data_IF_212822318145
#
_entry.id   IF_212822318145
#
_cell.length_a   1.000
_cell.length_b   1.000
_cell.length_c   1.000
_cell.angle_alpha   90.00
_cell.angle_beta   90.00
_cell.angle_gamma   90.00
#
_symmetry.space_group_name_H-M   'P 1'
#
loop_
_entity.id
_entity.type
_entity.pdbx_description
1 polymer ?
#
# COMPACT_ATOMS: atom_id res chain seq x y z
N UNK A 1 -15.08 -23.66 4.07
CA UNK A 1 -14.35 -24.73 3.80
C UNK A 1 -13.47 -24.03 2.65
N UNK A 2 -14.44 -24.17 1.06
CA UNK A 2 -13.54 -23.71 -0.35
C UNK A 2 -13.16 -22.58 -0.43
N UNK A 3 -13.60 -21.33 0.01
CA UNK A 3 -12.79 -20.02 -0.11
C UNK A 3 -11.69 -20.26 0.80
N UNK A 4 -11.41 -20.59 2.13
CA UNK A 4 -10.00 -21.00 2.98
C UNK A 4 -9.65 -21.58 2.18
N UNK A 5 -9.42 -22.79 1.71
CA UNK A 5 -8.74 -23.44 1.31
C UNK A 5 -8.13 -22.94 -0.42
N UNK A 6 -8.82 -22.17 -0.93
CA UNK A 6 -8.69 -21.51 -2.32
C UNK A 6 -8.00 -20.11 -2.41
N UNK A 7 -8.04 -19.23 -1.08
CA UNK A 7 -7.64 -18.18 -0.44
C UNK A 7 -5.86 -18.79 0.12
N UNK A 8 -6.25 -19.38 0.60
CA UNK A 8 -4.88 -20.07 1.54
C UNK A 8 -3.88 -20.74 0.13
N UNK A 9 -4.12 -21.49 -0.67
CA UNK A 9 -3.28 -21.80 -1.93
C UNK A 9 -3.14 -20.59 -2.54
N UNK A 10 -4.36 -19.75 -3.17
CA UNK A 10 -3.47 -18.71 -3.89
C UNK A 10 -2.35 -17.90 -3.54
N UNK A 11 -2.61 -17.33 -2.14
CA UNK A 11 -1.49 -16.84 -1.33
C UNK A 11 -0.15 -17.07 -1.41
N UNK A 12 0.07 -18.45 -2.35
CA UNK A 12 1.49 -18.86 -2.16
C UNK A 12 1.86 -18.13 -3.52
N UNK A 13 0.94 -17.70 -4.62
CA UNK A 13 1.20 -17.33 -5.90
C UNK A 13 1.63 -15.96 -5.72
N UNK A 14 0.32 -15.13 -4.84
CA UNK A 14 0.17 -13.86 -5.41
C UNK A 14 -0.12 -12.67 -4.02
N UNK A 15 0.46 -13.87 -3.28
CA UNK A 15 0.91 -12.83 -1.91
C UNK A 15 -0.34 -12.82 -1.15
N UNK A 16 0.36 -12.78 0.37
CA UNK A 16 -0.63 -12.15 1.25
C UNK A 16 -2.40 -11.35 1.09
N UNK A 17 -1.56 -10.15 0.68
CA UNK A 17 -2.52 -8.61 0.83
C UNK A 17 -3.14 -8.97 -0.60
N UNK A 18 -2.80 -9.28 -1.97
CA UNK A 18 -3.64 -9.23 -2.88
C UNK A 18 -5.02 -10.75 -2.78
N UNK A 19 -4.16 -11.91 -2.09
CA UNK A 19 -5.06 -12.98 -1.73
C UNK A 19 -6.71 -12.47 -0.69
N UNK A 20 -6.05 -11.87 0.39
CA UNK A 20 -6.59 -10.82 1.08
C UNK A 20 -7.65 -10.32 0.79
N UNK A 21 -7.48 -9.58 -0.71
CA UNK A 21 -8.22 -8.69 -1.27
C UNK A 21 -9.19 -9.43 -2.55
N UNK A 22 -8.68 -10.39 -2.84
CA UNK A 22 -9.32 -10.80 -4.02
C UNK A 22 -10.26 -11.68 -3.59
N UNK A 23 -10.03 -12.32 -1.92
CA UNK A 23 -10.71 -14.04 -1.98
C UNK A 23 -12.06 -13.29 -0.70
N UNK A 24 -11.02 -12.84 0.64
CA UNK A 24 -11.02 -12.56 1.96
C UNK A 24 -11.86 -11.17 2.38
N UNK A 25 -11.43 -10.02 1.63
CA UNK A 25 -12.51 -8.45 1.41
C UNK A 25 -13.22 -8.49 0.54
N UNK A 26 -13.13 -9.72 -0.57
CA UNK A 26 -13.95 -9.49 -1.59
C UNK A 26 -15.92 -9.78 -1.30
N UNK A 27 -16.83 -9.08 -2.22
CA UNK A 27 -18.10 -9.62 -1.97
C UNK A 27 -18.28 -11.01 -2.76
N UNK A 28 -17.74 -10.84 -3.55
CA UNK A 28 -17.95 -12.29 -4.55
C UNK A 28 -16.77 -12.23 -5.55
N UNK A 29 -16.03 -13.75 -5.97
CA UNK A 29 -15.00 -14.18 -6.18
C UNK A 29 -15.39 -15.37 -7.22
N UNK A 30 -14.26 -15.08 -8.39
CA UNK A 30 -14.61 -15.80 -9.39
C UNK A 30 -13.37 -17.50 -9.12
N UNK A 31 -14.30 -18.54 -9.22
CA UNK A 31 -13.63 -20.04 -9.38
C UNK A 31 -13.80 -20.67 -10.26
N UNK A 32 -12.89 -20.48 -11.70
CA UNK A 32 -12.73 -20.76 -12.82
C UNK A 32 -14.30 -19.54 -13.24
N UNK A 33 -15.05 -20.46 -14.06
CA UNK A 33 -16.64 -19.51 -14.39
C UNK A 33 -17.64 -19.17 -13.73
N UNK A 34 -17.60 -19.84 -11.96
CA UNK A 34 -18.28 -20.04 -11.62
C UNK A 34 -18.28 -18.79 -10.07
N UNK A 35 -19.27 -17.93 -9.95
CA UNK A 35 -19.09 -16.67 -8.82
C UNK A 35 -19.68 -17.32 -7.73
N UNK A 36 -18.68 -17.32 -6.90
CA UNK A 36 -18.46 -17.88 -6.06
C UNK A 36 -18.84 -16.78 -4.43
N UNK A 37 -19.36 -16.89 -3.43
CA UNK A 37 -19.57 -15.29 -2.37
C UNK A 37 -18.22 -15.21 -1.37
N UNK A 38 -17.58 -14.28 -1.73
CA UNK A 38 -16.50 -14.27 -1.29
C UNK A 38 -16.46 -13.83 0.18
N UNK A 39 -15.26 -13.45 1.44
CA UNK A 39 -15.08 -13.36 2.51
C UNK A 39 -16.40 -12.97 3.23
N UNK A 40 -16.32 -11.62 3.18
CA UNK A 40 -17.01 -10.49 3.22
C UNK A 40 -18.90 -10.88 3.38
N UNK A 41 -19.16 -11.50 2.49
CA UNK A 41 -20.54 -12.20 2.26
C UNK A 41 -21.09 -13.06 3.36
N UNK A 42 -19.66 -14.08 3.16
CA UNK A 42 -19.35 -15.25 4.22
C UNK A 42 -19.82 -15.15 5.77
N UNK A 43 -18.81 -14.00 5.37
CA UNK A 43 -18.60 -13.17 7.14
C UNK A 43 -20.76 -12.68 7.62
N UNK A 44 -21.13 -11.86 6.95
CA UNK A 44 -22.17 -11.97 7.26
C UNK A 44 -23.34 -12.39 7.44
N UNK A 45 -23.33 -13.83 6.65
CA UNK A 45 -23.88 -14.61 6.93
C UNK A 45 -23.79 -15.34 7.83
N UNK A 46 -22.68 -16.34 8.29
CA UNK A 46 -22.30 -17.10 9.44
C UNK A 46 -22.98 -15.62 11.03
N UNK A 47 -22.81 -14.57 10.63
CA UNK A 47 -23.01 -14.05 11.74
C UNK A 47 -24.25 -13.74 12.43
N UNK A 48 -25.06 -13.65 10.90
CA UNK A 48 -26.71 -13.37 10.78
C UNK A 48 -27.38 -14.94 11.29
N UNK A 49 -26.61 -15.69 10.92
CA UNK A 49 -26.97 -17.26 11.51
C UNK A 49 -26.88 -16.76 12.87
N UNK A 50 -25.69 -17.34 13.40
CA UNK A 50 -25.45 -16.80 14.82
C UNK A 50 -26.63 -16.14 15.39
N UNK A 51 -26.58 -14.72 15.17
CA UNK A 51 -27.28 -13.85 15.58
C UNK A 51 -28.87 -14.45 15.71
N UNK A 52 -29.34 -14.97 14.10
CA UNK A 52 -31.14 -15.83 14.83
C UNK A 52 -30.90 -16.95 15.87
N UNK A 53 -30.22 -17.72 15.90
CA UNK A 53 -29.84 -18.63 16.72
C UNK A 53 -30.46 -18.28 18.19
N UNK A 54 -29.85 -17.12 18.61
CA UNK A 54 -29.93 -16.33 20.02
C UNK A 54 -31.15 -16.08 20.26
N UNK A 55 -32.55 -15.89 19.04
CA UNK A 55 -33.71 -16.21 19.19
C UNK A 55 -34.81 -17.20 19.62
N UNK A 56 -34.05 -18.47 19.57
CA UNK A 56 -34.78 -19.85 19.93
C UNK A 56 -34.65 -19.27 21.50
N UNK A 57 -36.12 -19.48 22.46
CA UNK A 57 -36.37 -19.30 23.40
C UNK A 57 -35.58 -20.85 24.28
N UNK A 58 -35.46 -21.79 23.75
CA UNK A 58 -35.40 -22.91 24.54
C UNK A 58 -33.67 -22.79 24.76
N UNK A 59 -33.22 -22.07 24.29
CA UNK A 59 -31.53 -21.77 24.41
C UNK A 59 -31.08 -21.12 25.62
N UNK A 60 -32.42 -20.13 25.92
CA UNK A 60 -32.21 -19.78 27.37
C UNK A 60 -32.24 -20.00 28.90
N UNK A 61 -32.25 -21.86 29.03
CA UNK A 61 -32.06 -21.97 29.88
C UNK A 61 -31.24 -22.83 30.62
N UNK A 62 -30.29 -22.30 32.14
CA UNK A 62 -29.84 -22.68 32.38
C UNK A 62 -28.84 -23.96 32.16
N UNK A 63 -29.64 -25.10 31.52
CA UNK A 63 -28.83 -26.39 31.46
C UNK A 63 -28.20 -26.37 30.20
N UNK A 64 -28.30 -24.69 29.50
CA UNK A 64 -27.72 -24.55 28.12
C UNK A 64 -26.89 -23.10 27.97
N UNK A 65 -26.59 -22.70 28.91
CA UNK A 65 -25.47 -21.92 29.16
C UNK A 65 -24.49 -21.44 28.40
N UNK A 66 -23.43 -23.04 28.61
CA UNK A 66 -22.43 -22.88 27.91
C UNK A 66 -22.71 -22.47 26.38
N UNK A 67 -23.77 -23.43 25.82
CA UNK A 67 -24.15 -22.92 24.17
C UNK A 67 -24.29 -21.38 24.29
N UNK A 68 -24.98 -21.27 24.67
CA UNK A 68 -24.84 -19.57 25.18
C UNK A 68 -23.98 -18.48 24.86
N UNK A 69 -23.07 -19.41 25.86
CA UNK A 69 -21.44 -18.06 25.62
C UNK A 69 -20.59 -18.69 24.63
N UNK A 70 -21.07 -19.88 24.18
CA UNK A 70 -20.14 -19.92 22.74
C UNK A 70 -20.31 -19.27 21.23
N UNK A 71 -21.99 -19.12 21.61
CA UNK A 71 -23.01 -18.49 20.30
C UNK A 71 -22.45 -16.58 20.75
N UNK A 72 -22.79 -16.17 21.92
CA UNK A 72 -22.00 -15.05 22.06
C UNK A 72 -20.85 -14.64 21.76
N UNK A 73 -19.86 -15.15 22.10
CA UNK A 73 -18.42 -15.31 21.98
C UNK A 73 -18.21 -15.00 20.17
N UNK A 74 -18.50 -15.87 19.68
CA UNK A 74 -18.85 -15.83 18.16
C UNK A 74 -19.20 -15.08 17.62
N UNK A 75 -20.09 -14.65 18.08
CA UNK A 75 -20.91 -13.00 17.39
C UNK A 75 -19.95 -11.93 18.38
N UNK A 76 -19.34 -11.92 19.43
CA UNK A 76 -18.56 -11.07 19.64
C UNK A 76 -16.66 -10.66 18.44
N UNK A 77 -16.28 -12.13 18.75
CA UNK A 77 -15.80 -12.29 17.76
C UNK A 77 -15.82 -11.53 16.31
N UNK A 78 -16.85 -12.05 15.74
CA UNK A 78 -17.49 -11.65 14.32
C UNK A 78 -17.26 -10.01 14.11
N UNK A 79 -17.84 -9.14 15.23
CA UNK A 79 -18.69 -8.18 15.40
C UNK A 79 -17.54 -7.74 15.43
N UNK A 80 -16.30 -7.84 16.31
CA UNK A 80 -14.87 -7.09 16.42
C UNK A 80 -14.13 -7.51 15.25
N UNK A 81 -14.14 -8.19 14.45
CA UNK A 81 -13.58 -8.56 13.09
C UNK A 81 -13.99 -7.72 12.43
N UNK A 82 -14.89 -7.50 12.11
CA UNK A 82 -16.01 -6.24 11.26
C UNK A 82 -15.41 -5.08 11.96
N UNK A 83 -15.48 -4.50 12.80
CA UNK A 83 -15.03 -3.67 13.23
C UNK A 83 -13.16 -3.02 12.82
N UNK A 84 -12.51 -3.80 13.09
CA UNK A 84 -11.38 -3.81 12.68
C UNK A 84 -10.76 -3.76 11.05
N UNK A 85 -11.76 -4.50 10.50
CA UNK A 85 -11.80 -4.38 8.99
C UNK A 85 -12.12 -2.70 8.43
N UNK A 86 -13.31 -2.35 9.34
CA UNK A 86 -13.83 -0.61 8.85
C UNK A 86 -12.58 0.15 9.49
N UNK A 87 -12.38 0.08 10.61
CA UNK A 87 -11.67 1.33 11.36
C UNK A 87 -10.05 0.91 11.56
N UNK A 88 -9.22 -0.14 11.40
CA UNK A 88 -7.80 0.09 11.00
C UNK A 88 -7.26 0.04 10.05
N UNK A 89 -6.37 1.33 10.14
CA UNK A 89 -5.25 1.19 9.17
C UNK A 89 -4.12 0.01 9.17
N UNK A 90 -3.20 -0.14 8.23
CA UNK A 90 -2.07 -0.85 8.28
C UNK A 90 -1.29 -0.82 7.58
N UNK A 91 0.12 -0.26 8.19
CA UNK A 91 1.27 0.47 7.27
C UNK A 91 2.76 -0.09 7.85
N UNK A 92 4.07 0.60 7.50
CA UNK A 92 5.03 0.07 8.10
C UNK A 92 5.95 1.66 9.16
N UNK A 93 6.27 1.45 10.01
CA UNK A 93 7.16 2.72 11.13
C UNK A 93 8.49 2.15 11.26
N UNK A 94 9.10 2.87 10.67
CA UNK A 94 10.90 3.22 10.54
C UNK A 94 11.40 3.45 12.03
N UNK A 95 11.61 3.00 12.88
CA UNK A 95 12.44 3.38 14.32
C UNK A 95 13.78 3.69 14.24
N UNK A 96 14.59 3.91 14.03
CA UNK A 96 15.75 4.02 14.56
C UNK A 96 16.45 3.68 16.19
N UNK A 97 17.44 3.22 16.17
CA UNK A 97 18.28 3.14 17.44
C UNK A 97 18.14 4.44 18.34
N UNK A 98 17.21 4.70 19.62
CA UNK A 98 17.48 5.73 20.36
C UNK A 98 16.42 6.76 19.56
N UNK A 99 15.78 6.44 18.60
CA UNK A 99 14.77 7.80 17.47
C UNK A 99 13.41 7.27 18.38
N UNK A 100 12.44 8.29 17.89
CA UNK A 100 11.50 8.22 18.01
C UNK A 100 10.55 9.03 16.70
N UNK A 101 9.58 7.37 16.35
CA UNK A 101 8.99 8.20 15.22
C UNK A 101 7.56 8.39 15.56
N UNK A 102 6.48 9.35 14.77
CA UNK A 102 5.10 9.39 15.19
C UNK A 102 4.39 9.05 13.32
N UNK A 103 5.22 8.84 12.85
CA UNK A 103 4.55 8.54 11.09
C UNK A 103 4.96 7.52 11.09
N UNK A 104 3.70 6.78 9.70
CA UNK A 104 3.62 5.24 9.29
C UNK A 104 3.58 5.17 7.72
N UNK A 105 3.94 4.98 7.18
CA UNK A 105 4.67 4.81 5.41
C UNK A 105 3.34 4.16 5.04
N UNK A 106 2.58 3.88 4.42
CA UNK A 106 1.49 3.03 3.35
C UNK A 106 2.47 2.26 2.19
N UNK A 107 2.45 1.47 2.04
CA UNK A 107 3.80 0.69 1.35
C UNK A 107 2.77 0.36 -0.20
N UNK A 108 1.31 0.57 0.22
CA UNK A 108 0.64 0.48 -1.15
C UNK A 108 0.06 1.79 -1.85
N UNK A 109 0.76 2.91 -1.23
CA UNK A 109 0.51 4.20 -2.12
C UNK A 109 1.57 4.93 -2.00
N UNK A 110 2.13 5.18 -3.56
CA UNK A 110 3.70 6.11 -3.96
C UNK A 110 3.09 7.42 -3.79
N UNK A 111 3.65 8.62 -3.51
CA UNK A 111 3.84 9.51 -3.69
C UNK A 111 4.91 10.52 -3.89
N UNK A 112 5.14 11.81 -4.47
CA UNK A 112 6.54 12.33 -4.67
C UNK A 112 5.69 13.20 -4.29
N UNK A 113 6.49 14.21 -2.96
CA UNK A 113 6.61 15.36 -2.04
C UNK A 113 7.79 16.25 -2.53
N UNK A 114 7.18 17.32 -3.11
CA UNK A 114 8.17 18.15 -3.22
C UNK A 114 7.95 19.41 -1.71
N UNK A 115 9.07 19.94 -0.97
CA UNK A 115 9.20 20.61 -0.12
C UNK A 115 10.16 21.75 -0.11
N UNK A 116 9.56 22.83 -0.09
CA UNK A 116 9.59 23.83 0.39
C UNK A 116 10.15 24.26 1.59
N UNK A 117 11.75 24.40 2.14
CA UNK A 117 11.87 24.23 3.08
C UNK A 117 12.63 25.89 3.55
N UNK A 118 12.35 26.95 2.69
CA UNK A 118 12.80 28.07 2.47
C UNK A 118 12.15 29.54 3.98
N UNK A 119 10.99 28.73 4.05
CA UNK A 119 10.31 29.74 5.05
C UNK A 119 11.08 29.02 6.75
N UNK A 120 11.07 29.98 7.73
CA UNK A 120 11.48 29.69 9.33
C UNK A 120 9.88 30.06 10.25
N UNK A 121 9.43 28.32 9.61
CA UNK A 121 8.13 28.25 10.73
C UNK A 121 7.64 27.05 10.34
N UNK A 122 7.56 27.26 8.91
CA UNK A 122 6.44 26.00 8.04
C UNK A 122 7.27 25.73 6.99
N UNK A 123 6.79 24.32 6.53
CA UNK A 123 7.31 23.62 5.40
C UNK A 123 6.32 23.34 4.75
N UNK A 124 6.32 23.97 3.19
CA UNK A 124 4.87 24.07 2.09
C UNK A 124 5.42 22.53 1.29
N UNK A 125 4.20 21.77 1.22
CA UNK A 125 3.99 19.88 0.56
C UNK A 125 3.32 20.81 -0.85
N UNK A 126 4.41 20.18 -1.93
CA UNK A 126 3.25 20.14 -3.26
C UNK A 126 3.66 18.51 -3.09
N UNK A 127 2.51 17.71 -3.26
CA UNK A 127 2.33 16.25 -3.77
C UNK A 127 1.51 15.91 -4.71
N UNK A 128 2.80 15.14 -5.59
CA UNK A 128 1.72 14.03 -6.62
C UNK A 128 1.82 12.38 -6.23
N UNK A 129 0.22 12.52 -6.30
CA UNK A 129 0.28 11.03 -6.23
C UNK A 129 0.26 10.05 -7.85
N UNK A 130 0.45 8.76 -7.77
CA UNK A 130 1.33 7.69 -8.32
C UNK A 130 0.85 7.73 -9.70
N UNK A 131 -0.90 8.23 -9.35
CA UNK A 131 -1.82 8.04 -10.85
C UNK A 131 -0.97 9.13 -11.51
N UNK A 132 -0.19 9.87 -11.57
CA UNK A 132 0.46 10.71 -12.32
C UNK A 132 1.59 10.30 -12.80
N UNK A 133 2.02 9.40 -12.34
CA UNK A 133 3.73 8.94 -12.76
C UNK A 133 3.73 8.42 -14.38
N UNK A 134 2.70 8.61 -14.92
CA UNK A 134 3.11 8.30 -16.89
C UNK A 134 4.19 8.80 -17.44
N UNK A 135 4.98 8.07 -17.65
CA UNK A 135 5.88 8.59 -18.54
C UNK A 135 5.40 9.46 -19.57
N UNK A 136 6.58 10.61 -19.55
CA UNK A 136 6.38 12.00 -20.51
C UNK A 136 5.16 12.58 -19.99
N UNK A 137 4.61 12.66 -18.68
CA UNK A 137 3.39 13.39 -18.14
C UNK A 137 4.72 14.44 -17.55
N UNK A 138 4.20 15.44 -17.42
CA UNK A 138 4.82 16.80 -16.71
C UNK A 138 3.95 17.71 -15.57
N UNK A 139 4.55 17.43 -14.48
CA UNK A 139 3.70 17.74 -12.99
C UNK A 139 4.03 19.17 -12.96
N UNK A 140 2.93 20.32 -13.17
CA UNK A 140 2.95 21.17 -12.70
C UNK A 140 1.90 21.60 -11.65
N UNK A 141 2.55 22.60 -10.91
CA UNK A 141 2.00 23.41 -9.52
C UNK A 141 1.96 24.38 -9.84
N UNK A 142 1.03 25.57 -9.07
CA UNK A 142 1.35 26.74 -9.04
C UNK A 142 2.17 27.04 -8.20
N UNK A 143 2.64 26.37 -7.19
CA UNK A 143 3.58 26.56 -6.46
C UNK A 143 4.65 26.16 -6.51
N UNK A 144 5.09 25.76 -7.76
CA UNK A 144 6.61 25.31 -8.69
C UNK A 144 7.12 26.01 -9.82
N UNK A 145 7.78 26.59 -9.61
CA UNK A 145 8.57 27.37 -10.97
C UNK A 145 9.74 26.87 -11.73
N UNK A 146 9.54 25.82 -11.91
CA UNK A 146 10.08 24.86 -12.48
C UNK A 146 8.89 23.26 -13.08
N UNK A 147 9.78 22.62 -14.09
CA UNK A 147 8.88 21.62 -14.52
C UNK A 147 9.54 20.42 -14.29
N UNK A 148 8.63 19.14 -14.12
CA UNK A 148 9.14 18.31 -13.49
C UNK A 148 8.45 17.26 -14.74
N UNK A 149 8.89 16.61 -15.37
CA UNK A 149 8.46 15.74 -16.53
C UNK A 149 9.15 14.03 -15.75
N UNK A 150 8.42 13.01 -15.95
CA UNK A 150 8.34 11.96 -15.68
C UNK A 150 8.50 11.08 -16.42
N UNK A 151 9.81 10.62 -16.20
CA UNK A 151 10.08 10.27 -17.44
C UNK A 151 10.24 8.28 -17.51
N UNK A 152 9.95 7.68 -16.07
CA UNK A 152 9.93 6.56 -16.06
C UNK A 152 9.46 6.44 -14.33
N UNK A 153 8.89 5.21 -14.30
CA UNK A 153 7.97 5.14 -13.08
C UNK A 153 8.33 3.56 -13.18
N UNK A 154 8.80 2.58 -11.79
CA UNK A 154 8.95 1.39 -11.46
C UNK A 154 8.53 1.07 -10.59
N UNK A 155 7.09 0.05 -10.07
CA UNK A 155 7.15 -0.51 -9.19
C UNK A 155 7.63 -1.07 -7.96
N UNK A 156 8.40 -1.81 -8.57
CA UNK A 156 9.87 -2.37 -7.41
C UNK A 156 11.52 -1.82 -8.54
N UNK A 157 12.37 -1.42 -7.80
CA UNK A 157 13.40 -1.14 -8.70
C UNK A 157 14.83 -1.70 -7.69
N UNK A 158 16.03 -1.82 -8.16
CA UNK A 158 17.31 -1.83 -7.04
C UNK A 158 17.84 -0.91 -7.70
N UNK A 159 19.22 -0.58 -7.06
CA UNK A 159 20.31 0.08 -7.37
C UNK A 159 21.39 -0.54 -8.21
N UNK A 160 22.01 -0.29 -8.96
CA UNK A 160 22.97 -0.81 -9.80
C UNK A 160 24.24 -0.18 -9.57
N UNK A 161 25.50 -0.42 -10.31
CA UNK A 161 27.00 0.92 -10.08
C UNK A 161 26.62 1.46 -11.69
N UNK A 162 26.90 2.25 -11.83
CA UNK A 162 27.33 3.13 -13.10
C UNK A 162 28.53 2.89 -13.52
N UNK A 163 28.93 2.01 -14.64
CA UNK A 163 29.99 1.86 -15.11
C UNK A 163 30.51 2.68 -15.84
N UNK A 164 29.58 3.84 -16.74
CA UNK A 164 29.83 3.63 -17.71
C UNK A 164 29.61 6.21 -17.27
N UNK A 165 30.76 6.82 -17.67
CA UNK A 165 30.09 8.15 -17.65
C UNK A 165 29.01 8.18 -19.37
N UNK A 166 28.25 9.12 -18.57
CA UNK A 166 27.43 9.47 -20.06
C UNK A 166 27.30 10.85 -19.98
N UNK A 167 27.10 11.27 -21.14
CA UNK A 167 26.81 12.73 -21.46
C UNK A 167 25.85 13.77 -20.88
N UNK A 168 24.86 12.51 -20.59
CA UNK A 168 23.17 12.92 -20.30
C UNK A 168 23.73 13.95 -18.54
N UNK A 169 23.23 14.86 -18.35
CA UNK A 169 23.50 15.76 -16.76
C UNK A 169 22.68 14.69 -16.00
N UNK A 170 22.74 13.76 -15.51
CA UNK A 170 22.11 12.95 -14.07
C UNK A 170 22.81 13.96 -12.51
N UNK A 171 21.78 13.54 -11.92
CA UNK A 171 21.84 14.75 -10.71
C UNK A 171 21.80 13.51 -9.70
N UNK A 172 22.04 13.84 -8.64
CA UNK A 172 21.59 13.28 -7.19
C UNK A 172 22.41 11.59 -7.12
N UNK A 173 21.94 10.56 -7.04
CA UNK A 173 21.51 9.13 -6.82
C UNK A 173 22.60 9.06 -8.32
N UNK A 174 21.66 9.44 -9.02
CA UNK A 174 22.15 9.19 -10.65
C UNK A 174 23.20 9.07 -11.30
N UNK A 175 23.85 10.53 -10.50
CA UNK A 175 25.40 9.83 -10.87
C UNK A 175 26.28 9.03 -10.76
N UNK A 176 26.03 8.26 -9.51
CA UNK A 176 27.19 6.80 -9.33
C UNK A 176 25.96 5.62 -9.69
N UNK A 177 24.43 5.74 -9.79
CA UNK A 177 23.90 4.36 -9.75
C UNK A 177 23.00 4.34 -10.83
N UNK A 178 22.20 3.69 -11.17
CA UNK A 178 21.33 3.48 -12.10
C UNK A 178 20.16 2.44 -11.52
N UNK A 179 18.32 3.03 -11.64
CA UNK A 179 17.68 2.55 -10.69
C UNK A 179 17.51 1.39 -12.42
N UNK A 180 17.33 0.12 -12.14
CA UNK A 180 17.14 -1.00 -12.33
C UNK A 180 15.45 -1.59 -12.03
N UNK A 181 14.14 -1.52 -13.05
CA UNK A 181 13.19 -2.32 -12.79
C UNK A 181 13.62 -3.79 -12.22
N UNK A 182 12.77 -4.22 -11.24
CA UNK A 182 12.57 -5.72 -11.12
C UNK A 182 11.47 -6.18 -10.57
N UNK A 183 11.19 -7.41 -11.08
CA UNK A 183 9.80 -7.65 -10.73
C UNK A 183 9.07 -7.51 -8.93
N UNK A 184 8.04 -7.41 -9.20
CA UNK A 184 7.55 -6.84 -7.42
C UNK A 184 7.58 -8.40 -6.79
N UNK A 185 8.09 -7.78 -5.58
CA UNK A 185 7.35 -8.75 -4.72
C UNK A 185 6.29 -9.50 -4.15
N UNK A 186 6.73 -10.51 -3.65
CA UNK A 186 4.99 -11.12 -3.00
C UNK A 186 4.58 -10.38 -1.95
N UNK A 187 5.48 -9.92 -1.23
CA UNK A 187 5.47 -9.31 0.40
C UNK A 187 5.80 -7.55 -0.38
N UNK A 188 4.42 -6.67 -0.26
CA UNK A 188 4.42 -5.68 -0.75
C UNK A 188 5.64 -4.80 0.30
N UNK A 189 5.48 -5.12 1.46
CA UNK A 189 6.88 -3.72 2.12
C UNK A 189 8.01 -4.41 1.74
N UNK A 190 8.83 -5.26 1.39
CA UNK A 190 10.18 -5.54 -0.06
C UNK A 190 9.81 -4.67 -1.53
N UNK A 191 8.73 -4.28 -1.26
CA UNK A 191 8.63 -3.44 -3.02
C UNK A 191 9.36 -1.85 -2.37
N UNK A 192 10.75 -1.70 -3.50
CA UNK A 192 10.68 -0.34 -3.20
C UNK A 192 10.30 0.52 -4.65
N UNK A 193 9.63 1.00 -4.85
CA UNK A 193 9.21 1.52 -5.99
C UNK A 193 10.34 2.91 -6.17
N UNK A 194 10.38 3.07 -7.44
CA UNK A 194 11.49 4.28 -8.18
C UNK A 194 11.19 4.90 -9.17
N UNK A 195 11.10 6.28 -9.02
CA UNK A 195 11.06 6.79 -9.94
C UNK A 195 11.88 7.78 -11.10
N UNK A 196 12.24 8.13 -12.18
CA UNK A 196 13.25 8.82 -13.14
C UNK A 196 12.59 9.80 -13.34
N UNK A 197 12.71 11.27 -12.81
CA UNK A 197 12.48 12.48 -13.58
C UNK A 197 13.07 13.65 -14.03
N UNK A 198 12.71 14.12 -14.90
CA UNK A 198 13.48 15.55 -15.13
C UNK A 198 13.30 16.93 -14.43
N UNK A 199 14.48 17.12 -14.08
CA UNK A 199 13.61 19.06 -13.40
C UNK A 199 14.65 19.48 -14.77
N UNK A 200 13.53 20.84 -15.21
CA UNK A 200 13.69 21.80 -16.18
C UNK A 200 12.89 22.86 -15.67
N UNK A 201 13.42 24.18 -16.51
CA UNK A 201 13.35 25.31 -16.62
C UNK A 201 13.18 26.32 -15.34
N UNK A 202 14.25 25.62 -13.99
CA UNK A 202 14.82 26.24 -13.32
C UNK A 202 15.84 27.13 -13.23
N UNK A 203 16.53 26.96 -14.40
CA UNK A 203 17.23 28.19 -15.60
C UNK A 203 18.24 28.58 -14.01
N UNK A 204 18.83 27.48 -13.61
CA UNK A 204 19.93 27.29 -12.60
C UNK A 204 20.32 26.03 -12.84
N UNK A 205 21.99 25.57 -12.08
CA UNK A 205 22.22 24.60 -12.31
C UNK A 205 21.94 22.94 -11.68
N UNK A 206 20.93 23.13 -11.34
CA UNK A 206 19.54 21.93 -10.99
C UNK A 206 18.75 21.09 -11.83
N UNK A 207 19.04 22.44 -12.71
CA UNK A 207 18.25 21.52 -13.95
C UNK A 207 18.90 19.70 -14.51
N UNK A 208 18.30 18.92 -15.09
CA UNK A 208 19.06 17.89 -15.11
C UNK A 208 18.19 16.58 -14.91
N UNK A 209 18.33 15.31 -14.38
CA UNK A 209 17.78 14.14 -14.56
C UNK A 209 18.32 13.75 -13.13
N UNK A 210 17.16 13.32 -12.75
CA UNK A 210 16.85 12.59 -11.02
C UNK A 210 16.57 11.34 -11.18
N UNK A 211 16.87 10.73 -10.36
CA UNK A 211 16.26 9.53 -9.73
C UNK A 211 16.06 9.02 -8.12
N UNK A 212 15.16 8.87 -7.43
CA UNK A 212 14.90 8.09 -6.62
C UNK A 212 13.70 6.71 -6.38
N UNK A 213 14.55 6.34 -5.15
CA UNK A 213 14.05 5.28 -4.84
C UNK A 213 12.98 5.27 -3.58
N UNK A 214 12.55 4.80 -3.37
CA UNK A 214 11.57 4.71 -2.12
C UNK A 214 12.20 5.17 -0.59
N UNK A 215 12.07 5.76 0.43
CA UNK A 215 12.42 6.07 1.12
C UNK A 215 13.76 7.16 1.27
N UNK A 216 14.32 7.33 -0.12
CA UNK A 216 15.36 8.43 -0.21
C UNK A 216 14.74 9.53 -0.79
N UNK A 217 15.55 10.79 0.04
CA UNK A 217 15.42 12.37 -0.01
C UNK A 217 16.42 12.80 -0.87
N UNK A 218 16.21 13.32 -2.04
CA UNK A 218 17.17 14.29 -2.63
C UNK A 218 17.18 15.97 -2.10
N UNK A 219 18.41 16.10 -1.73
CA UNK A 219 18.76 17.39 -0.53
C UNK A 219 19.13 18.37 -1.75
#
# INVERSE_FOLDING_TARGET
>A
MVLVVVGTVSQRDIGLFASQQRYFSSYIFLFGPIPLPGGRIVLVLMLTNLIAMLFKQNLWKMKKIGVLIVHLGGIMLLVGAGLTAIFSSEGSMVIEEGSRSNTVDDYHATELAIINISEQGYDEYTVFDQALFASGNNLRHENLDFDITILEYMDNSTLDNRIAESDIQYKGMLKNFSLKEIPRDKDDMKSRPGIIFQISGSFTDSDGIYGLIFGQSVP
#
